data_IF_948202700775
#
_entry.id   IF_948202700775
#
_cell.length_a   1.000
_cell.length_b   1.000
_cell.length_c   1.000
_cell.angle_alpha   90.00
_cell.angle_beta   90.00
_cell.angle_gamma   90.00
#
_symmetry.space_group_name_H-M   'P 1'
#
loop_
_entity.id
_entity.type
_entity.pdbx_description
1 polymer ?
#
# COMPACT_ATOMS: atom_id res chain seq x y z
N UNK A 1 1.08 -15.11 -98.37
CA UNK A 1 -0.10 -14.85 -97.84
C UNK A 1 -0.26 -15.75 -96.40
N UNK A 2 -0.42 -15.01 -95.27
CA UNK A 2 -0.01 -15.25 -93.77
C UNK A 2 -0.84 -15.45 -92.87
N UNK A 3 -1.77 -16.40 -92.11
CA UNK A 3 -2.37 -16.35 -91.16
C UNK A 3 -1.42 -16.80 -89.73
N UNK A 4 -2.05 -15.38 -89.15
CA UNK A 4 -1.57 -15.23 -87.82
C UNK A 4 -2.76 -15.67 -86.95
N UNK A 5 -2.68 -16.77 -86.25
CA UNK A 5 -3.06 -17.43 -85.37
C UNK A 5 -2.95 -16.92 -83.97
N UNK A 6 -4.03 -16.25 -83.53
CA UNK A 6 -4.03 -15.54 -81.87
C UNK A 6 -4.63 -16.51 -80.79
N UNK A 7 -3.26 -16.73 -80.06
CA UNK A 7 -2.92 -17.92 -78.86
C UNK A 7 -4.00 -17.30 -77.87
N UNK A 8 -4.66 -17.06 -77.20
CA UNK A 8 -5.45 -16.62 -75.98
C UNK A 8 -4.79 -17.48 -74.88
N UNK A 9 -4.01 -16.76 -74.04
CA UNK A 9 -3.56 -17.18 -72.97
C UNK A 9 -4.46 -16.87 -71.82
N UNK A 10 -4.76 -17.76 -71.15
CA UNK A 10 -6.14 -17.51 -70.22
C UNK A 10 -5.19 -17.12 -68.45
N UNK A 11 -5.06 -16.17 -67.98
CA UNK A 11 -4.19 -15.83 -66.63
C UNK A 11 -5.24 -16.13 -65.43
N UNK A 12 -4.63 -17.47 -65.27
CA UNK A 12 -5.90 -17.88 -63.62
C UNK A 12 -4.96 -16.79 -62.68
N UNK A 13 -5.67 -15.98 -62.26
CA UNK A 13 -5.18 -15.54 -61.00
C UNK A 13 -5.53 -15.85 -59.81
N UNK A 14 -4.76 -16.61 -58.66
CA UNK A 14 -4.92 -17.07 -57.48
C UNK A 14 -5.70 -16.05 -56.66
N UNK A 15 -6.85 -16.08 -56.38
CA UNK A 15 -7.45 -15.64 -55.19
C UNK A 15 -6.89 -15.78 -53.55
N UNK A 16 -5.76 -15.27 -53.11
CA UNK A 16 -5.46 -15.28 -51.96
C UNK A 16 -6.59 -14.56 -50.85
N UNK A 17 -6.85 -15.54 -50.12
CA UNK A 17 -7.96 -15.40 -48.92
C UNK A 17 -7.00 -14.98 -47.59
N UNK A 18 -6.61 -13.66 -47.26
CA UNK A 18 -5.80 -12.91 -46.25
C UNK A 18 -6.58 -13.38 -44.83
N UNK A 19 -6.52 -15.02 -44.35
CA UNK A 19 -7.02 -14.40 -42.78
C UNK A 19 -6.35 -13.14 -42.37
N UNK A 20 -7.16 -12.50 -42.15
CA UNK A 20 -6.74 -11.43 -40.92
C UNK A 20 -6.94 -11.83 -39.57
N UNK A 21 -5.72 -12.13 -38.72
CA UNK A 21 -5.47 -12.61 -37.53
C UNK A 21 -5.54 -11.42 -36.97
N UNK A 22 -6.62 -11.34 -35.99
CA UNK A 22 -6.79 -9.61 -34.88
C UNK A 22 -6.11 -10.54 -34.04
N UNK A 23 -4.73 -9.68 -33.62
CA UNK A 23 -4.01 -10.24 -32.46
C UNK A 23 -4.79 -9.09 -31.57
N UNK A 24 -5.64 -9.18 -30.64
CA UNK A 24 -6.44 -9.09 -29.17
C UNK A 24 -5.13 -8.86 -28.42
N UNK A 25 -4.60 -7.33 -28.21
CA UNK A 25 -3.33 -7.03 -27.26
C UNK A 25 -4.49 -7.86 -25.54
N UNK A 26 -4.08 -8.62 -25.44
CA UNK A 26 -3.63 -8.84 -24.05
C UNK A 26 -3.45 -8.13 -23.11
N UNK A 27 -4.17 -6.58 -22.36
CA UNK A 27 -4.16 -5.67 -21.69
C UNK A 27 -3.91 -6.86 -20.37
N UNK A 28 -3.14 -6.35 -19.71
CA UNK A 28 -2.26 -6.58 -18.12
C UNK A 28 -3.65 -6.09 -17.63
N UNK A 29 -4.53 -7.30 -16.85
CA UNK A 29 -5.31 -6.85 -15.74
C UNK A 29 -4.65 -5.83 -14.83
N UNK A 30 -5.00 -4.47 -14.46
CA UNK A 30 -4.49 -3.87 -13.37
C UNK A 30 -4.75 -4.63 -11.99
N UNK A 31 -3.97 -5.68 -11.42
CA UNK A 31 -4.06 -5.77 -10.47
C UNK A 31 -4.44 -4.66 -9.36
N UNK A 32 -5.63 -4.55 -9.15
CA UNK A 32 -6.74 -3.68 -7.99
C UNK A 32 -5.79 -3.67 -6.98
N UNK A 33 -5.03 -2.14 -6.49
CA UNK A 33 -4.22 -2.17 -5.13
C UNK A 33 -5.59 -1.91 -4.38
N UNK A 34 -6.81 -2.55 -4.43
CA UNK A 34 -7.97 -1.57 -3.78
C UNK A 34 -7.91 -2.04 -2.48
N UNK A 35 -7.13 -2.80 -1.84
CA UNK A 35 -7.54 -3.16 0.05
C UNK A 35 -6.55 -2.77 0.85
N UNK A 36 -6.03 -2.04 0.60
CA UNK A 36 -4.89 -1.31 1.37
C UNK A 36 -5.61 -0.28 2.35
N UNK A 37 -5.43 -0.77 3.43
CA UNK A 37 -5.92 0.29 4.51
C UNK A 37 -5.24 1.63 4.50
N UNK A 38 -5.47 2.41 4.73
CA UNK A 38 -4.67 3.81 4.58
C UNK A 38 -5.14 4.52 6.11
N UNK A 39 -3.98 5.21 6.77
CA UNK A 39 -4.07 6.03 8.04
C UNK A 39 -2.61 7.06 7.59
N UNK A 40 -3.37 8.32 7.87
CA UNK A 40 -2.79 9.82 7.52
C UNK A 40 -2.34 9.84 8.99
N UNK A 41 -0.56 10.75 8.88
CA UNK A 41 -0.23 10.95 10.74
C UNK A 41 0.31 12.40 9.60
N UNK A 42 0.37 13.24 10.80
CA UNK A 42 0.40 14.73 9.95
C UNK A 42 1.19 15.26 11.48
N UNK A 43 2.51 15.49 11.17
CA UNK A 43 2.94 15.52 12.23
C UNK A 43 3.31 17.20 12.49
N UNK A 44 3.12 17.73 13.49
CA UNK A 44 3.55 19.46 14.01
C UNK A 44 4.18 19.35 14.81
N UNK A 45 4.80 20.81 15.20
CA UNK A 45 5.23 21.51 16.30
C UNK A 45 4.72 21.49 17.23
N UNK A 46 3.09 20.45 17.44
CA UNK A 46 2.25 20.81 18.72
C UNK A 46 1.82 19.35 18.86
N UNK A 47 2.20 18.30 18.13
CA UNK A 47 1.43 17.00 18.49
C UNK A 47 1.40 16.72 16.98
N UNK A 48 0.51 15.70 16.73
CA UNK A 48 0.33 14.53 15.75
C UNK A 48 -1.08 14.72 15.33
N UNK A 49 -1.86 15.34 14.12
CA UNK A 49 -2.70 15.05 13.91
C UNK A 49 -3.34 13.03 13.22
N UNK A 50 -4.25 12.42 13.40
CA UNK A 50 -3.82 11.14 12.65
C UNK A 50 -5.27 10.90 11.99
N UNK A 51 -5.45 10.46 11.33
CA UNK A 51 -7.05 10.25 10.42
C UNK A 51 -7.28 8.72 9.82
N UNK A 52 -7.81 8.16 9.62
CA UNK A 52 -8.04 6.74 9.80
C UNK A 52 -7.72 5.34 10.63
N UNK A 53 -8.10 4.25 10.36
CA UNK A 53 -7.45 2.56 11.00
C UNK A 53 -7.40 2.14 10.49
N UNK A 54 -6.57 0.61 11.25
CA UNK A 54 -6.35 -0.39 10.86
C UNK A 54 -6.78 -1.44 11.19
N UNK A 55 -7.13 -2.49 10.61
CA UNK A 55 -7.98 -4.09 10.67
C UNK A 55 -6.74 -4.69 10.96
N UNK A 56 -6.22 -5.61 11.90
CA UNK A 56 -5.79 -7.01 12.40
C UNK A 56 -5.62 -7.80 11.15
N UNK A 57 -4.53 -8.29 9.97
CA UNK A 57 -4.52 -9.09 9.17
C UNK A 57 -4.43 -7.96 7.68
N UNK A 58 -5.09 -6.70 7.54
CA UNK A 58 -5.15 -6.13 6.99
C UNK A 58 -3.66 -5.57 6.27
N UNK A 59 -3.64 -5.35 5.13
CA UNK A 59 -2.28 -4.85 4.68
C UNK A 59 -2.23 -2.89 5.03
N UNK A 60 -1.84 -2.24 5.60
CA UNK A 60 -2.21 -0.87 5.74
C UNK A 60 -0.96 0.36 5.31
N UNK A 61 -1.88 1.00 4.39
CA UNK A 61 -0.31 1.80 4.15
C UNK A 61 -0.42 2.72 4.99
N UNK A 62 0.55 3.73 6.40
CA UNK A 62 0.16 4.52 7.05
C UNK A 62 1.22 5.68 6.45
N UNK A 63 0.96 7.05 5.97
CA UNK A 63 1.43 7.59 5.64
C UNK A 63 2.07 8.79 6.70
N UNK A 64 2.83 9.38 6.66
CA UNK A 64 3.54 10.01 7.68
C UNK A 64 3.83 11.39 7.13
N UNK A 65 3.60 12.38 7.39
CA UNK A 65 3.94 13.74 6.47
C UNK A 65 4.47 14.93 7.48
N UNK A 66 5.68 15.13 8.44
CA UNK A 66 6.16 16.23 9.07
C UNK A 66 5.54 17.83 8.13
N UNK A 67 4.57 17.99 8.83
CA UNK A 67 4.61 20.03 8.61
C UNK A 67 5.09 20.85 9.61
N UNK A 68 6.03 19.98 10.57
CA UNK A 68 6.17 20.78 11.89
C UNK A 68 7.73 21.64 11.08
N UNK A 69 8.45 22.71 11.83
CA UNK A 69 9.63 23.35 11.65
C UNK A 69 10.63 22.51 12.01
N UNK A 70 10.52 21.74 12.91
CA UNK A 70 11.75 20.80 13.51
C UNK A 70 11.16 19.48 12.65
N UNK A 71 12.71 18.56 13.33
CA UNK A 71 12.46 17.16 13.06
C UNK A 71 12.28 16.44 13.95
N UNK A 72 10.78 15.76 13.40
CA UNK A 72 10.44 15.24 14.52
C UNK A 72 10.16 13.68 14.13
N UNK A 73 9.86 12.89 15.75
CA UNK A 73 10.38 11.14 15.83
C UNK A 73 9.05 10.76 15.50
N UNK A 74 8.32 9.43 15.05
CA UNK A 74 7.76 8.63 14.90
C UNK A 74 8.11 7.10 15.75
N UNK A 75 7.68 7.19 16.93
CA UNK A 75 7.91 5.68 17.60
C UNK A 75 7.25 4.71 18.09
N UNK A 76 6.59 3.49 17.49
CA UNK A 76 5.72 2.71 17.75
C UNK A 76 6.17 1.19 18.47
N UNK A 77 5.61 0.42 19.08
CA UNK A 77 5.85 -0.92 19.59
C UNK A 77 5.21 -1.54 18.51
N UNK A 78 4.33 -1.14 17.66
CA UNK A 78 3.54 -1.90 16.69
C UNK A 78 4.53 -1.58 15.35
N UNK A 79 5.43 -0.99 15.10
CA UNK A 79 6.64 -0.58 14.19
C UNK A 79 7.71 -2.30 14.39
N UNK A 80 7.79 -2.61 15.16
CA UNK A 80 8.93 -4.07 15.62
C UNK A 80 8.40 -4.79 14.70
N UNK A 81 7.30 -5.17 14.84
CA UNK A 81 7.00 -6.44 13.67
C UNK A 81 6.30 -6.10 12.69
N UNK A 82 5.66 -5.18 12.42
CA UNK A 82 4.03 -4.54 11.70
C UNK A 82 4.59 -4.34 10.65
N UNK A 83 6.04 -3.30 10.14
CA UNK A 83 6.15 -2.64 9.16
C UNK A 83 7.17 -3.66 8.19
N UNK A 84 6.43 -4.02 7.07
CA UNK A 84 6.95 -4.47 5.64
C UNK A 84 7.88 -4.06 4.90
N UNK A 85 7.73 -2.80 4.81
CA UNK A 85 8.36 -1.87 3.44
C UNK A 85 8.28 -0.35 4.24
N UNK A 86 8.99 0.46 3.99
CA UNK A 86 9.20 1.95 4.01
C UNK A 86 9.68 2.35 2.73
N UNK A 87 8.96 3.42 2.23
CA UNK A 87 9.15 4.16 1.12
C UNK A 87 9.54 5.64 1.33
N UNK A 88 9.97 6.38 0.40
CA UNK A 88 9.93 8.10 0.65
C UNK A 88 11.02 8.72 1.46
N UNK A 89 10.95 9.59 2.44
CA UNK A 89 11.88 10.39 2.84
C UNK A 89 12.17 9.48 4.22
N UNK A 90 12.37 10.16 5.60
CA UNK A 90 12.80 9.95 6.76
C UNK A 90 13.94 8.73 7.02
N UNK A 91 14.49 8.76 8.27
CA UNK A 91 15.76 7.94 9.04
C UNK A 91 15.22 6.81 9.63
N UNK A 92 15.40 5.42 9.54
CA UNK A 92 14.69 4.36 10.53
C UNK A 92 16.25 4.80 11.41
N UNK A 93 15.30 4.60 12.67
CA UNK A 93 16.38 4.75 13.75
C UNK A 93 16.11 3.40 14.94
N UNK A 94 16.94 2.91 15.08
CA UNK A 94 16.78 1.40 16.00
C UNK A 94 17.19 1.59 17.55
N UNK A 95 16.41 1.51 18.06
CA UNK A 95 17.00 1.51 19.37
C UNK A 95 18.12 0.58 19.98
N UNK A 96 18.68 1.04 20.82
CA UNK A 96 20.34 -0.04 21.52
C UNK A 96 19.32 -1.16 21.81
N UNK A 97 20.45 -1.94 21.88
CA UNK A 97 20.59 -3.66 22.25
C UNK A 97 19.14 -3.61 23.43
N UNK A 98 18.17 -4.34 23.32
CA UNK A 98 17.36 -4.44 24.10
C UNK A 98 16.41 -3.23 24.82
N UNK A 99 15.85 -2.34 24.21
CA UNK A 99 14.97 -1.59 23.83
C UNK A 99 14.28 -1.49 22.72
N UNK A 100 13.62 -2.51 22.29
CA UNK A 100 13.71 -3.17 20.72
C UNK A 100 12.00 -2.02 20.43
N UNK A 101 12.13 -1.46 20.08
CA UNK A 101 11.27 -0.08 19.67
C UNK A 101 12.24 0.26 17.91
N UNK A 102 11.17 0.47 17.51
CA UNK A 102 11.91 1.59 16.02
C UNK A 102 11.30 2.69 15.73
N UNK A 103 11.77 3.54 15.62
CA UNK A 103 11.42 4.85 15.26
C UNK A 103 12.17 5.20 13.77
N UNK A 104 11.43 6.40 13.11
CA UNK A 104 11.72 6.86 12.35
C UNK A 104 11.41 8.38 12.04
N UNK A 105 12.58 9.12 11.94
CA UNK A 105 12.85 10.63 11.99
C UNK A 105 12.62 11.13 10.67
N UNK A 106 11.63 12.22 10.65
CA UNK A 106 11.10 13.18 9.85
C UNK A 106 12.06 14.72 10.11
N UNK A 107 12.65 15.24 8.42
CA UNK A 107 13.10 16.50 8.79
C UNK A 107 11.28 17.57 8.22
N UNK A 108 11.72 18.86 7.93
CA UNK A 108 10.81 19.53 8.08
C UNK A 108 9.87 19.28 6.37
N UNK A 109 8.71 19.28 6.19
CA UNK A 109 8.21 19.06 4.55
C UNK A 109 8.69 17.37 4.19
N UNK A 110 8.91 16.66 5.00
CA UNK A 110 9.48 15.53 4.27
C UNK A 110 8.05 14.36 4.50
N UNK A 111 8.40 13.27 3.82
CA UNK A 111 6.85 12.42 3.75
C UNK A 111 7.41 11.38 3.13
N UNK A 112 7.11 10.34 4.52
CA UNK A 112 7.12 8.61 4.47
C UNK A 112 5.92 7.73 4.23
N UNK A 113 5.93 6.97 3.89
CA UNK A 113 5.54 5.71 3.62
C UNK A 113 5.69 4.23 4.54
N UNK A 114 4.77 4.11 5.04
CA UNK A 114 5.27 2.71 5.91
C UNK A 114 3.94 1.58 5.70
N UNK A 115 4.40 1.20 4.85
CA UNK A 115 3.67 -0.81 4.63
C UNK A 115 3.39 -1.63 5.94
N UNK A 116 2.30 -1.86 6.54
CA UNK A 116 2.16 -2.34 7.13
C UNK A 116 1.19 -3.48 7.70
N UNK A 117 1.14 -4.54 8.96
CA UNK A 117 0.42 -5.20 8.95
C UNK A 117 -0.06 -5.87 10.48
N UNK A 118 -0.81 -5.92 11.01
CA UNK A 118 -1.09 -5.97 12.24
C UNK A 118 -1.42 -7.45 12.29
N UNK A 119 -0.76 -8.73 13.36
CA UNK A 119 -1.17 -10.02 13.38
C UNK A 119 -2.64 -10.05 13.79
N UNK A 120 -3.51 -10.78 14.06
CA UNK A 120 -4.45 -10.64 14.74
C UNK A 120 -3.75 -11.00 16.15
N UNK A 121 -4.58 -10.56 17.08
CA UNK A 121 -4.23 -11.43 18.38
C UNK A 121 -5.60 -11.05 18.79
N UNK A 122 -6.70 -12.07 19.02
CA UNK A 122 -7.57 -12.52 19.63
C UNK A 122 -7.55 -12.93 20.96
N UNK A 123 -8.42 -12.78 21.53
CA UNK A 123 -8.71 -13.40 22.99
C UNK A 123 -8.56 -14.58 23.55
N UNK A 124 -8.11 -15.18 23.97
CA UNK A 124 -8.01 -17.02 24.24
C UNK A 124 -9.35 -17.03 24.52
N UNK A 125 -10.20 -16.35 25.11
CA UNK A 125 -11.25 -16.82 25.88
C UNK A 125 -12.69 -16.88 25.42
N UNK A 126 -12.15 -15.54 23.99
CA UNK A 126 -13.66 -15.18 23.62
C UNK A 126 -13.15 -15.54 21.66
N UNK A 127 -12.14 -15.68 21.51
CA UNK A 127 -11.98 -15.89 19.85
C UNK A 127 -12.18 -14.68 19.26
N UNK A 128 -12.46 -13.42 20.04
CA UNK A 128 -12.67 -11.95 19.25
C UNK A 128 -11.47 -11.27 19.49
N UNK A 129 -10.50 -10.28 18.31
CA UNK A 129 -9.72 -9.63 19.05
C UNK A 129 -10.59 -8.16 19.27
N UNK A 130 -9.92 -7.17 19.87
CA UNK A 130 -10.69 -6.18 20.49
C UNK A 130 -10.55 -5.08 19.59
N UNK A 131 -11.32 -3.91 19.46
CA UNK A 131 -10.65 -2.55 19.12
C UNK A 131 -9.17 -2.23 20.38
N UNK A 132 -8.40 -1.65 19.89
CA UNK A 132 -7.54 -1.64 20.53
C UNK A 132 -6.77 0.10 19.99
N UNK A 133 -6.20 1.02 20.83
CA UNK A 133 -5.40 1.68 20.72
C UNK A 133 -4.40 1.42 21.13
N UNK A 134 -3.15 1.84 19.89
CA UNK A 134 -2.26 1.58 20.07
C UNK A 134 -1.22 3.06 20.04
N UNK A 135 -0.28 2.97 21.26
CA UNK A 135 0.39 4.41 21.67
C UNK A 135 1.60 4.60 20.23
N UNK A 136 2.00 5.80 20.03
CA UNK A 136 3.08 5.85 19.63
C UNK A 136 3.37 7.44 19.68
N UNK A 137 4.86 7.82 19.71
CA UNK A 137 5.44 9.05 20.38
C UNK A 137 6.65 9.98 19.78
N UNK A 138 6.99 10.52 19.65
CA UNK A 138 7.94 11.34 19.04
C UNK A 138 9.03 10.61 20.58
N UNK A 139 10.24 10.04 19.70
CA UNK A 139 11.34 9.88 21.22
C UNK A 139 12.35 10.80 21.33
N UNK A 140 12.08 12.30 19.68
CA UNK A 140 12.72 13.55 20.44
C UNK A 140 12.14 14.63 21.45
N UNK A 141 10.83 14.56 20.90
CA UNK A 141 9.60 15.39 21.82
C UNK A 141 9.29 14.78 22.68
N UNK A 142 9.54 14.52 24.09
CA UNK A 142 8.73 13.99 25.08
C UNK A 142 7.39 14.37 25.05
N UNK A 143 6.77 15.55 25.23
CA UNK A 143 5.24 16.03 25.06
C UNK A 143 4.28 15.41 23.89
N UNK A 144 5.02 14.63 22.94
CA UNK A 144 4.79 14.62 21.37
C UNK A 144 4.02 12.78 22.10
N UNK A 145 2.75 12.57 21.71
CA UNK A 145 2.38 11.40 21.90
C UNK A 145 0.82 11.41 20.85
N UNK A 146 0.58 10.31 20.50
CA UNK A 146 -0.32 9.66 19.74
C UNK A 146 -0.90 8.37 19.82
N UNK A 147 -1.98 8.28 19.19
CA UNK A 147 -2.72 6.65 19.37
C UNK A 147 -3.10 6.23 17.61
N UNK A 148 -3.28 4.88 17.16
CA UNK A 148 -3.15 3.93 16.58
C UNK A 148 -4.13 3.83 16.66
N UNK A 149 -5.68 3.44 15.98
CA UNK A 149 -7.06 3.04 16.26
C UNK A 149 -6.87 1.45 15.09
N UNK A 150 -6.59 0.21 16.26
CA UNK A 150 -6.68 -0.98 15.11
C UNK A 150 -8.02 -1.28 15.46
N UNK A 151 -9.15 -1.55 14.39
CA UNK A 151 -10.00 -1.90 14.53
C UNK A 151 -10.36 -3.33 14.08
N UNK A 152 -11.27 -4.10 14.76
CA UNK A 152 -11.80 -5.25 13.86
C UNK A 152 -13.37 -5.15 13.14
N UNK A 153 -13.11 -5.45 12.31
CA UNK A 153 -14.32 -5.36 11.46
C UNK A 153 -15.32 -6.46 11.41
N UNK A 154 -16.25 -6.64 12.62
CA UNK A 154 -16.90 -8.46 12.39
C UNK A 154 -18.03 -8.18 11.32
N UNK A 155 -17.63 -8.63 10.19
CA UNK A 155 -18.70 -8.83 9.16
C UNK A 155 -19.62 -8.97 9.90
N UNK A 156 -20.94 -8.80 10.28
CA UNK A 156 -22.27 -9.15 10.23
C UNK A 156 -22.74 -10.05 8.85
N UNK A 157 -22.92 -10.88 9.31
CA UNK A 157 -23.60 -11.99 7.99
C UNK A 157 -25.05 -11.53 8.48
N UNK A 158 -25.88 -11.04 7.74
CA UNK A 158 -27.07 -10.55 7.97
C UNK A 158 -27.52 -11.51 7.86
N UNK A 159 -28.39 -12.13 8.72
CA UNK A 159 -29.09 -13.58 8.08
C UNK A 159 -30.68 -12.85 7.74
N UNK A 160 -31.34 -13.50 7.09
CA UNK A 160 -32.16 -12.90 5.97
C UNK A 160 -33.22 -14.19 6.72
#
# INVERSE_FOLDING_TARGET
MSRYGQVWRSVIIPMAVGVMTVIVPSMPSAVQADDEMKVEVTITDRGYDVKGHTTPGALTRIVVKNQGTMTHGISSPMFKEGVTKKEGDGVEIRGQKGKGYRAYHLEPGQTMTLHFTKKPQPDPATGISETMQVPFWCDIHSHMKGEFLVVETKGEVGGG
#
